data_IF_101106672480
#
_entry.id   IF_101106672480
#
_cell.length_a   1.000
_cell.length_b   1.000
_cell.length_c   1.000
_cell.angle_alpha   90.00
_cell.angle_beta   90.00
_cell.angle_gamma   90.00
#
_symmetry.space_group_name_H-M   'P 1'
#
loop_
_entity.id
_entity.type
_entity.pdbx_description
1 polymer ?
#
# COMPACT_ATOMS: atom_id res chain seq x y z
N UNK A 1 9.61 31.78 4.53
CA UNK A 1 9.78 29.96 5.16
C UNK A 1 8.66 29.35 5.92
N UNK A 2 7.44 29.61 5.97
CA UNK A 2 6.38 28.75 6.35
C UNK A 2 5.16 27.84 5.03
N UNK A 3 5.53 28.82 4.34
CA UNK A 3 5.24 28.37 3.32
C UNK A 3 5.94 27.20 2.64
N UNK A 4 7.17 27.20 2.63
CA UNK A 4 7.83 26.37 2.28
C UNK A 4 7.72 25.06 2.87
N UNK A 5 7.56 24.88 3.73
CA UNK A 5 7.60 23.70 4.95
C UNK A 5 6.65 23.24 4.09
N UNK A 6 5.37 24.07 4.22
CA UNK A 6 4.25 24.04 3.83
C UNK A 6 3.35 22.86 2.62
N UNK A 7 4.19 23.25 1.86
CA UNK A 7 4.45 22.48 -0.16
C UNK A 7 5.17 21.35 0.52
N UNK A 8 6.56 21.19 1.40
CA UNK A 8 7.08 19.73 1.64
C UNK A 8 6.73 18.79 2.06
N UNK A 9 5.58 19.43 2.72
CA UNK A 9 4.68 18.49 3.63
C UNK A 9 3.44 18.12 3.11
N UNK A 10 2.42 18.34 2.31
CA UNK A 10 1.93 18.32 1.21
C UNK A 10 2.26 17.64 -0.09
N UNK A 11 3.84 17.72 -0.27
CA UNK A 11 4.57 16.47 -1.44
C UNK A 11 4.94 15.34 -0.69
N UNK A 12 5.31 15.22 0.48
CA UNK A 12 5.49 13.86 0.99
C UNK A 12 4.01 13.30 1.61
N UNK A 13 3.16 13.50 1.31
CA UNK A 13 1.64 13.23 2.08
C UNK A 13 1.09 12.62 0.76
N UNK A 14 1.28 13.25 -0.37
CA UNK A 14 1.09 12.75 -1.80
C UNK A 14 1.77 11.71 -2.17
N UNK A 15 3.20 12.04 -1.65
CA UNK A 15 4.10 10.69 -2.40
C UNK A 15 3.82 8.98 -1.47
N UNK A 16 3.33 9.45 -0.75
CA UNK A 16 3.42 8.53 0.49
C UNK A 16 1.77 7.75 0.39
N UNK A 17 0.18 8.91 -0.14
CA UNK A 17 -0.14 8.42 -0.67
C UNK A 17 -0.81 7.36 -2.43
N UNK A 18 0.64 8.13 -2.92
CA UNK A 18 0.65 7.34 -4.71
C UNK A 18 1.23 6.18 -4.63
N UNK A 19 2.23 5.72 -3.47
CA UNK A 19 2.80 4.89 -3.37
C UNK A 19 2.05 3.54 -2.33
N UNK A 20 1.24 4.31 -1.57
CA UNK A 20 0.15 3.35 -0.83
C UNK A 20 -0.83 2.74 -2.14
N UNK A 21 -1.44 3.48 -2.86
CA UNK A 21 -2.55 3.26 -4.07
C UNK A 21 -1.88 1.86 -4.66
N UNK A 22 -0.38 2.62 -5.26
CA UNK A 22 -0.04 1.37 -6.23
C UNK A 22 0.43 0.22 -5.29
N UNK A 23 0.34 0.03 -3.66
CA UNK A 23 0.80 -1.22 -3.11
C UNK A 23 -0.52 -1.90 -2.92
N UNK A 24 -1.65 -0.97 -2.77
CA UNK A 24 -2.91 -1.54 -2.40
C UNK A 24 -3.43 -2.55 -4.00
N UNK A 25 -3.25 -1.58 -5.10
CA UNK A 25 -3.73 -2.32 -6.51
C UNK A 25 -3.33 -3.51 -6.95
N UNK A 26 -1.28 -3.60 -6.08
CA UNK A 26 -0.91 -4.52 -6.23
C UNK A 26 -1.39 -5.83 -5.75
N UNK A 27 -1.37 -5.23 -4.36
CA UNK A 27 -1.81 -6.60 -3.28
C UNK A 27 -3.73 -6.67 -3.63
N UNK A 28 -4.51 -6.37 -4.01
CA UNK A 28 -5.59 -6.35 -5.05
C UNK A 28 -5.75 -7.20 -5.64
N UNK A 29 -5.00 -7.33 -6.98
CA UNK A 29 -4.89 -8.03 -8.12
C UNK A 29 -4.11 -9.21 -7.90
N UNK A 30 -3.12 -9.61 -7.14
CA UNK A 30 -2.48 -10.69 -6.26
C UNK A 30 -4.17 -11.46 -5.62
N UNK A 31 -4.54 -11.16 -4.67
CA UNK A 31 -5.55 -11.51 -4.14
C UNK A 31 -6.53 -12.29 -5.19
N UNK A 32 -7.15 -11.50 -6.32
CA UNK A 32 -7.87 -11.97 -7.35
C UNK A 32 -7.12 -12.84 -8.07
N UNK A 33 -6.46 -13.18 -8.20
CA UNK A 33 -5.36 -13.69 -8.66
C UNK A 33 -5.07 -15.25 -8.18
N UNK A 34 -4.99 -15.57 -6.56
CA UNK A 34 -5.07 -16.27 -5.96
C UNK A 34 -6.20 -16.91 -5.27
N UNK A 35 -7.89 -16.36 -5.53
CA UNK A 35 -9.09 -16.48 -5.53
C UNK A 35 -9.04 -17.39 -6.74
N UNK A 36 -8.92 -16.85 -8.29
CA UNK A 36 -9.28 -17.80 -9.36
C UNK A 36 -8.71 -18.75 -9.72
N UNK A 37 -6.79 -19.21 -9.14
CA UNK A 37 -6.43 -20.55 -8.90
C UNK A 37 -6.97 -21.40 -7.99
N UNK A 38 -7.61 -20.66 -6.85
CA UNK A 38 -8.35 -21.56 -5.73
C UNK A 38 -9.57 -21.76 -6.20
N UNK A 39 -10.56 -21.38 -7.72
CA UNK A 39 -11.54 -21.86 -7.99
C UNK A 39 -11.68 -22.73 -9.18
N UNK A 40 -9.96 -23.15 -9.33
CA UNK A 40 -9.82 -23.93 -10.63
C UNK A 40 -9.51 -25.28 -9.79
N UNK A 41 -8.89 -25.01 -8.41
CA UNK A 41 -8.60 -25.85 -7.71
C UNK A 41 -6.82 -26.39 -7.35
N UNK A 42 -6.57 -25.35 -7.56
CA UNK A 42 -4.75 -25.14 -8.06
C UNK A 42 -4.34 -24.60 -6.62
N UNK A 43 -4.47 -25.18 -5.35
CA UNK A 43 -4.35 -24.36 -3.94
C UNK A 43 -3.11 -24.42 -3.77
N UNK A 44 -1.89 -25.09 -4.59
CA UNK A 44 -0.42 -24.39 -4.61
C UNK A 44 -0.49 -23.00 -4.97
N UNK A 45 -0.96 -22.92 -5.96
CA UNK A 45 -0.86 -21.51 -6.96
C UNK A 45 -1.62 -20.41 -5.99
N UNK A 46 -2.78 -20.55 -5.48
CA UNK A 46 -3.61 -19.49 -5.13
C UNK A 46 -2.89 -19.14 -3.71
N UNK A 47 -2.43 -20.32 -2.91
CA UNK A 47 -1.35 -19.94 -1.46
C UNK A 47 0.00 -19.55 -2.22
N UNK A 48 0.68 -19.56 -2.79
CA UNK A 48 1.77 -19.50 -3.70
C UNK A 48 1.66 -17.63 -3.83
N UNK A 49 0.29 -17.30 -4.77
CA UNK A 49 0.31 -15.98 -4.87
C UNK A 49 0.37 -14.87 -3.53
N UNK A 50 0.10 -15.12 -2.90
CA UNK A 50 -0.25 -14.39 -1.69
C UNK A 50 1.01 -14.31 -0.68
N UNK A 51 2.03 -15.47 -0.63
CA UNK A 51 2.88 -15.70 0.24
C UNK A 51 3.65 -14.45 0.43
N UNK A 52 3.46 -13.22 -0.44
CA UNK A 52 4.45 -12.01 -0.12
C UNK A 52 3.27 -11.25 0.49
N UNK A 53 2.71 -11.68 1.13
CA UNK A 53 1.53 -10.15 1.24
C UNK A 53 2.51 -9.57 2.84
N UNK A 54 2.73 -10.35 3.95
CA UNK A 54 3.25 -10.13 5.02
C UNK A 54 3.64 -8.74 4.61
N UNK A 55 4.66 -8.96 3.31
CA UNK A 55 5.25 -7.82 3.02
C UNK A 55 4.76 -6.38 2.38
N UNK A 56 3.53 -7.11 1.46
CA UNK A 56 3.21 -5.86 0.73
C UNK A 56 2.07 -4.77 1.25
N UNK A 57 1.64 -5.95 2.91
CA UNK A 57 0.34 -5.48 3.58
C UNK A 57 1.37 -4.80 4.53
N UNK A 58 1.94 -4.59 4.89
CA UNK A 58 3.15 -4.26 5.50
C UNK A 58 3.47 -3.06 5.43
N UNK A 59 4.30 -2.63 3.99
CA UNK A 59 4.44 -1.92 3.18
C UNK A 59 3.33 -0.78 3.19
N UNK A 60 2.11 -1.41 2.67
CA UNK A 60 0.81 -0.68 2.49
C UNK A 60 0.62 -0.18 3.97
N UNK A 61 0.53 -0.45 5.20
CA UNK A 61 0.65 0.06 6.45
C UNK A 61 1.21 1.17 7.05
N UNK A 62 2.37 1.05 6.61
CA UNK A 62 3.36 1.87 7.07
C UNK A 62 3.46 3.27 5.88
N UNK A 63 2.90 2.94 4.99
CA UNK A 63 2.97 4.13 3.67
C UNK A 63 1.60 5.00 4.25
N UNK A 64 0.67 4.35 4.59
CA UNK A 64 -0.75 5.09 5.20
C UNK A 64 -0.39 5.38 6.73
N UNK A 65 0.15 4.77 7.27
CA UNK A 65 1.08 5.27 8.61
C UNK A 65 1.87 7.00 8.86
N UNK A 66 2.30 6.87 7.79
CA UNK A 66 3.66 8.35 7.57
C UNK A 66 2.41 9.18 6.74
N UNK A 67 1.46 8.57 5.94
CA UNK A 67 0.68 9.88 5.62
C UNK A 67 -0.37 10.63 6.53
N UNK A 68 -1.08 9.92 7.70
CA UNK A 68 -1.34 9.85 8.55
C UNK A 68 -0.80 11.07 9.67
N UNK A 69 0.49 10.64 10.19
CA UNK A 69 1.52 11.19 10.45
C UNK A 69 1.54 12.54 10.25
N UNK A 70 2.16 12.56 9.03
CA UNK A 70 2.10 13.79 8.27
C UNK A 70 1.25 15.29 8.40
N UNK A 71 0.48 14.32 8.36
CA UNK A 71 -1.02 14.90 8.19
C UNK A 71 -1.34 16.09 9.19
N UNK A 72 -0.95 14.91 10.61
CA UNK A 72 -1.08 15.65 12.03
C UNK A 72 -0.01 16.43 12.50
N UNK A 73 0.99 16.04 12.10
CA UNK A 73 1.79 17.12 12.76
C UNK A 73 2.47 18.48 11.67
N UNK A 74 1.36 18.23 10.90
CA UNK A 74 1.39 19.50 9.55
C UNK A 74 0.58 20.55 9.51
N UNK A 75 -0.25 19.90 10.41
CA UNK A 75 -2.01 20.39 10.70
C UNK A 75 -2.00 21.53 11.90
#
# INVERSE_FOLDING_TARGET
MTDKIKTVIQNAIAANLAALSQRLTEAASLAEQAHAAMTQGEQNQAIGTILDFDRLLQEAQALYAAAIALHRSGA
#
